data_IF_558524125093
#
_entry.id   IF_558524125093
#
_cell.length_a   1.000
_cell.length_b   1.000
_cell.length_c   1.000
_cell.angle_alpha   90.00
_cell.angle_beta   90.00
_cell.angle_gamma   90.00
#
_symmetry.space_group_name_H-M   'P 1'
#
loop_
_entity.id
_entity.type
_entity.pdbx_description
1 polymer ?
#
# COMPACT_ATOMS: atom_id res chain seq x y z
N UNK A 1 -2.18 -2.32 1.71
CA UNK A 1 -2.52 -3.40 1.37
C UNK A 1 -3.34 -4.26 1.78
N UNK A 2 -3.57 -5.11 1.50
CA UNK A 2 -5.44 -5.67 2.46
C UNK A 2 -4.67 -6.66 3.38
N UNK A 3 -3.92 -7.77 3.17
CA UNK A 3 -2.93 -8.94 3.72
C UNK A 3 -1.96 -8.36 4.72
N UNK A 4 -2.79 -7.98 6.11
CA UNK A 4 -2.48 -7.45 7.21
C UNK A 4 -0.97 -8.25 8.14
N UNK A 5 -0.50 -9.36 7.61
CA UNK A 5 0.73 -9.80 8.32
C UNK A 5 1.28 -9.78 7.41
N UNK A 6 0.93 -9.80 5.69
CA UNK A 6 2.22 -9.25 4.92
C UNK A 6 2.33 -7.78 5.08
N UNK A 7 1.75 -6.63 4.83
CA UNK A 7 1.97 -5.80 5.78
C UNK A 7 3.20 -5.02 6.54
N UNK A 8 2.87 -6.12 7.85
CA UNK A 8 3.97 -5.98 9.00
C UNK A 8 5.44 -6.73 8.40
N UNK A 9 5.44 -7.87 7.72
CA UNK A 9 6.55 -8.52 6.99
C UNK A 9 7.88 -7.80 6.50
N UNK A 10 6.72 -7.23 5.33
CA UNK A 10 7.43 -6.17 4.19
C UNK A 10 8.03 -5.22 5.19
N UNK A 11 7.30 -4.33 5.97
CA UNK A 11 8.19 -3.40 6.51
C UNK A 11 9.53 -3.69 7.47
N UNK A 12 9.66 -5.20 8.14
CA UNK A 12 10.25 -5.73 8.74
C UNK A 12 11.30 -5.86 7.48
N UNK A 13 11.23 -6.72 6.44
CA UNK A 13 11.76 -6.97 5.12
C UNK A 13 12.67 -5.96 4.71
N UNK A 14 11.94 -4.93 4.54
CA UNK A 14 12.89 -3.25 4.35
C UNK A 14 13.95 -2.65 4.96
N UNK A 15 13.72 -2.75 6.07
CA UNK A 15 14.30 -2.36 7.21
C UNK A 15 15.52 -3.83 7.17
N UNK A 16 15.01 -4.94 7.10
CA UNK A 16 16.56 -5.44 7.12
C UNK A 16 16.99 -5.42 6.11
N UNK A 17 16.63 -5.83 5.09
CA UNK A 17 17.45 -5.59 3.39
C UNK A 17 18.35 -4.31 3.25
N UNK A 18 17.37 -2.67 3.88
CA UNK A 18 18.11 -1.89 3.55
C UNK A 18 19.50 -1.71 4.69
N UNK A 19 18.92 -2.70 5.70
CA UNK A 19 20.60 -2.17 6.48
C UNK A 19 21.66 -3.26 6.21
N UNK A 20 21.39 -4.18 5.72
CA UNK A 20 22.23 -5.04 4.73
C UNK A 20 22.97 -4.89 3.66
N UNK A 21 22.21 -3.66 2.91
CA UNK A 21 22.92 -2.93 1.58
C UNK A 21 23.59 -1.89 2.12
N UNK A 22 23.16 -1.34 3.21
CA UNK A 22 23.75 0.02 4.10
C UNK A 22 24.77 -0.30 3.99
N UNK A 23 25.52 -1.49 5.06
CA UNK A 23 26.93 -1.95 5.38
C UNK A 23 27.81 -2.45 4.11
N UNK A 24 27.21 -2.83 3.20
CA UNK A 24 27.89 -3.24 1.94
C UNK A 24 28.21 -1.54 1.54
N UNK A 25 27.80 -0.72 1.85
CA UNK A 25 28.21 0.58 0.98
C UNK A 25 28.71 1.47 2.20
N UNK A 26 28.60 1.21 3.28
CA UNK A 26 29.45 2.11 4.60
C UNK A 26 28.80 3.20 4.85
N UNK A 27 27.50 3.05 4.51
CA UNK A 27 25.97 4.56 5.02
C UNK A 27 25.64 3.89 6.06
N UNK A 28 25.25 4.95 6.81
CA UNK A 28 24.25 4.82 8.03
C UNK A 28 23.49 3.34 7.89
N UNK A 29 23.16 2.44 8.57
CA UNK A 29 22.17 1.11 8.40
C UNK A 29 20.96 1.55 8.84
N UNK A 30 20.41 2.69 9.47
CA UNK A 30 19.19 3.02 9.80
C UNK A 30 18.78 3.82 8.94
N UNK A 31 17.06 3.38 8.25
CA UNK A 31 16.15 4.27 7.50
C UNK A 31 15.09 4.52 8.18
N UNK A 32 14.83 5.52 7.68
CA UNK A 32 13.54 6.58 8.36
C UNK A 32 12.50 5.78 7.13
N UNK A 33 11.33 4.73 8.08
CA UNK A 33 10.09 4.67 6.96
C UNK A 33 9.00 4.98 7.74
N UNK A 34 8.35 6.20 6.41
CA UNK A 34 7.05 6.70 6.69
C UNK A 34 6.52 5.54 5.87
N UNK A 35 5.19 5.23 6.61
CA UNK A 35 3.77 4.48 6.17
C UNK A 35 2.71 5.44 6.33
N UNK A 36 2.01 4.90 4.84
CA UNK A 36 0.71 5.64 4.31
C UNK A 36 0.01 4.47 3.77
N UNK A 37 -1.13 4.29 4.22
CA UNK A 37 -2.58 3.75 3.28
C UNK A 37 -2.58 3.80 2.15
N UNK A 38 -3.27 3.59 1.09
CA UNK A 38 -2.92 3.46 -0.41
C UNK A 38 -4.54 3.92 -0.73
N UNK A 39 -4.78 4.35 -1.70
CA UNK A 39 -6.07 4.22 -2.16
C UNK A 39 -6.32 3.12 -3.02
N UNK A 40 -5.26 1.98 -3.56
CA UNK A 40 -5.32 1.33 -3.72
C UNK A 40 -6.67 -0.24 -3.37
N UNK A 41 -6.62 -0.38 -2.33
CA UNK A 41 -8.11 -1.21 -1.81
C UNK A 41 -8.81 -0.75 -1.11
N UNK A 42 -9.34 0.58 -1.34
CA UNK A 42 -10.53 1.88 -0.68
C UNK A 42 -12.08 1.20 -1.97
N UNK A 43 -12.83 1.82 -1.50
CA UNK A 43 -14.40 0.95 -2.24
C UNK A 43 -15.01 2.76 -2.65
N UNK A 44 -15.79 2.82 -3.25
CA UNK A 44 -16.67 4.04 -3.22
C UNK A 44 -18.43 3.27 -2.87
N UNK A 45 -18.39 2.14 -3.14
CA UNK A 45 -19.43 1.49 -2.34
C UNK A 45 -19.27 1.03 -1.06
N UNK A 46 -20.33 0.97 0.21
CA UNK A 46 -20.41 0.57 1.16
C UNK A 46 -19.16 1.04 1.80
N UNK A 47 -18.94 3.09 1.10
CA UNK A 47 -17.74 3.36 2.19
C UNK A 47 -17.30 4.10 3.30
N UNK A 48 -17.97 3.53 4.06
CA UNK A 48 -17.63 3.79 5.36
C UNK A 48 -16.58 2.47 5.90
N UNK A 49 -16.72 1.40 5.32
CA UNK A 49 -15.98 0.07 5.83
C UNK A 49 -14.28 0.62 5.14
N UNK A 50 -14.42 1.61 4.44
CA UNK A 50 -12.69 2.39 4.29
C UNK A 50 -11.98 2.62 5.70
N UNK A 51 -13.25 3.31 6.78
CA UNK A 51 -12.54 3.63 7.90
C UNK A 51 -11.91 2.37 9.02
N UNK A 52 -12.60 1.17 8.85
CA UNK A 52 -11.93 0.03 8.85
C UNK A 52 -10.30 -0.60 8.38
N UNK A 53 -10.43 -0.19 7.01
CA UNK A 53 -9.66 -0.65 6.09
C UNK A 53 -7.99 0.02 6.43
N UNK A 54 -8.48 1.63 6.88
CA UNK A 54 -7.50 2.49 6.96
C UNK A 54 -6.93 2.44 8.51
N UNK A 55 -7.51 1.87 9.14
CA UNK A 55 -7.51 1.50 10.96
C UNK A 55 -6.08 -0.19 11.16
N UNK A 56 -6.74 -1.45 10.29
CA UNK A 56 -5.97 -2.43 10.00
C UNK A 56 -4.66 -1.61 10.03
N UNK A 57 -4.50 -1.26 8.17
CA UNK A 57 -3.73 -1.06 7.19
C UNK A 57 -2.51 -0.22 8.48
N UNK A 58 -3.30 1.64 9.02
CA UNK A 58 -2.39 1.58 10.03
C UNK A 58 -1.99 0.75 11.11
N UNK A 59 -2.38 0.12 11.82
CA UNK A 59 -2.03 -0.69 12.70
C UNK A 59 -0.75 -1.70 12.33
N UNK A 60 -1.22 -2.22 11.11
CA UNK A 60 0.22 -2.95 10.38
C UNK A 60 1.32 -2.37 10.33
N UNK A 61 1.46 -0.96 10.10
CA UNK A 61 2.51 -0.83 9.52
C UNK A 61 3.00 0.18 11.51
N UNK A 62 2.61 -0.13 11.98
CA UNK A 62 2.99 0.43 13.87
C UNK A 62 3.60 -0.98 14.12
N UNK A 63 3.05 -2.06 13.70
CA UNK A 63 3.69 -3.40 14.47
C UNK A 63 4.60 -3.62 13.22
N UNK A 64 4.70 -3.27 12.10
CA UNK A 64 5.46 -4.06 11.16
C UNK A 64 6.97 -2.90 11.72
N UNK A 65 6.91 -1.96 12.72
CA UNK A 65 8.12 -1.12 13.05
C UNK A 65 8.23 -0.06 12.02
N UNK A 66 7.19 0.89 11.47
CA UNK A 66 7.12 1.96 10.45
C UNK A 66 7.76 3.12 11.92
N UNK A 67 8.69 4.27 11.63
CA UNK A 67 9.04 5.33 12.20
C UNK A 67 8.23 6.15 12.34
N UNK A 68 7.13 6.59 11.43
CA UNK A 68 6.06 7.43 11.04
C UNK A 68 4.90 7.13 10.26
N UNK A 69 3.62 7.09 10.80
CA UNK A 69 2.57 6.50 10.25
C UNK A 69 1.41 8.05 10.14
N UNK A 70 1.33 8.15 8.82
CA UNK A 70 0.16 8.91 7.98
C UNK A 70 -1.16 7.85 7.70
N UNK A 71 -2.10 8.81 8.42
CA UNK A 71 -3.56 8.16 7.95
C UNK A 71 -4.42 8.72 6.77
N UNK A 72 -4.76 8.09 6.22
CA UNK A 72 -5.35 8.98 5.14
C UNK A 72 -6.63 9.16 5.42
N UNK A 73 -7.85 9.77 5.35
CA UNK A 73 -9.08 9.95 5.23
C UNK A 73 -9.88 9.04 4.39
N UNK A 74 -10.70 8.13 5.26
CA UNK A 74 -11.37 7.17 4.56
C UNK A 74 -12.22 7.38 3.17
N UNK A 75 -12.27 8.71 2.79
CA UNK A 75 -12.88 9.41 1.81
C UNK A 75 -12.32 9.69 0.75
N UNK A 76 -10.85 9.78 1.07
CA UNK A 76 -10.18 10.16 0.12
C UNK A 76 -10.21 10.15 -1.42
N UNK A 77 -10.67 8.91 -1.94
CA UNK A 77 -11.48 8.51 -3.07
C UNK A 77 -11.99 9.40 -3.76
N UNK A 78 -13.27 10.24 -3.10
CA UNK A 78 -14.45 10.41 -3.82
C UNK A 78 -14.67 11.72 -3.05
N UNK A 79 -14.44 12.12 -2.56
CA UNK A 79 -14.23 13.52 -1.31
C UNK A 79 -12.71 14.02 -1.98
N UNK A 80 -13.12 15.78 -1.43
CA UNK A 80 -12.03 16.58 -1.18
C UNK A 80 -11.59 16.70 -0.32
N UNK A 81 -10.50 17.05 0.36
CA UNK A 81 -10.17 17.18 1.64
C UNK A 81 -11.14 17.95 3.06
N UNK A 82 -11.61 17.42 3.58
CA UNK A 82 -12.54 17.90 4.71
C UNK A 82 -12.29 17.75 6.21
N UNK A 83 -12.66 18.48 6.99
CA UNK A 83 -12.38 18.47 8.19
C UNK A 83 -13.17 16.97 8.88
N UNK A 84 -13.99 16.97 8.48
CA UNK A 84 -14.34 15.27 9.47
C UNK A 84 -13.64 14.39 8.88
N UNK A 85 -13.35 13.89 7.21
CA UNK A 85 -12.08 13.00 7.08
C UNK A 85 -10.69 12.98 7.57
N UNK A 86 -10.43 14.54 7.82
CA UNK A 86 -9.16 14.54 8.20
C UNK A 86 -9.09 14.40 9.82
N UNK A 87 -9.97 14.68 10.42
CA UNK A 87 -10.43 14.34 11.89
C UNK A 87 -10.33 12.97 12.50
N UNK A 88 -10.93 12.11 11.37
CA UNK A 88 -10.68 10.39 11.74
C UNK A 88 -9.91 9.58 11.51
N UNK A 89 -9.14 10.35 10.60
CA UNK A 89 -8.25 10.06 9.85
C UNK A 89 -6.63 10.09 11.48
N UNK A 90 -7.10 11.01 12.23
CA UNK A 90 -6.07 11.58 13.09
C UNK A 90 -6.40 10.86 14.00
N UNK A 91 -8.19 11.11 14.65
CA UNK A 91 -8.42 10.14 15.70
C UNK A 91 -8.45 8.45 15.45
N UNK A 92 -8.11 7.86 14.32
CA UNK A 92 -7.58 6.64 14.47
C UNK A 92 -5.94 6.16 15.05
N UNK A 93 -5.09 7.18 14.80
CA UNK A 93 -3.81 6.41 14.93
C UNK A 93 -3.82 7.48 16.81
N UNK A 94 -4.82 8.12 17.10
CA UNK A 94 -4.72 8.58 18.58
C UNK A 94 -5.28 7.31 19.64
N UNK A 95 -6.40 6.99 19.30
CA UNK A 95 -6.78 5.50 19.24
C UNK A 95 -5.80 4.52 19.61
N UNK A 96 -4.81 4.14 18.81
CA UNK A 96 -4.20 3.46 18.73
C UNK A 96 -2.61 3.57 19.81
N UNK A 97 -2.96 4.90 19.49
CA UNK A 97 -1.87 5.11 20.57
C UNK A 97 -2.15 5.34 22.23
N UNK A 98 -3.48 5.81 22.54
CA UNK A 98 -4.28 6.16 23.91
C UNK A 98 -4.93 5.34 24.45
N UNK A 99 -5.52 4.17 23.74
CA UNK A 99 -6.65 3.36 24.20
C UNK A 99 -5.95 2.27 23.74
N UNK A 100 -5.60 1.79 22.68
CA UNK A 100 -5.02 0.74 22.29
C UNK A 100 -3.21 0.51 23.11
N UNK A 101 -2.70 1.38 23.23
CA UNK A 101 -0.97 1.36 23.78
C UNK A 101 -0.61 1.26 23.08
N UNK A 102 -0.31 0.45 21.76
CA UNK A 102 0.25 -0.02 20.67
C UNK A 102 2.15 1.42 20.64
N UNK A 103 2.07 2.10 21.27
CA UNK A 103 3.35 2.77 22.11
C UNK A 103 3.92 2.49 22.99
N UNK A 104 3.23 1.42 23.59
CA UNK A 104 4.35 0.93 24.55
C UNK A 104 5.24 -0.14 24.83
N UNK A 105 5.18 -0.79 23.42
CA UNK A 105 6.41 -1.88 22.73
C UNK A 105 6.95 -1.25 21.73
N UNK A 106 8.37 -1.09 21.57
CA UNK A 106 8.68 -0.82 20.17
C UNK A 106 8.88 -2.01 19.24
N UNK A 107 8.76 -3.35 19.53
CA UNK A 107 8.40 -4.19 18.23
C UNK A 107 7.86 -4.98 18.69
N UNK A 108 6.34 -5.40 19.02
CA UNK A 108 5.61 -6.14 19.44
C UNK A 108 4.88 -6.94 18.39
N UNK A 109 5.92 -7.23 17.75
CA UNK A 109 5.76 -8.69 16.39
C UNK A 109 7.41 -9.54 16.55
N UNK A 110 7.96 -9.10 17.47
CA UNK A 110 9.13 -9.58 17.46
C UNK A 110 8.97 -10.83 18.55
N UNK A 111 9.49 -12.17 17.80
CA UNK A 111 9.19 -13.48 18.70
C UNK A 111 7.77 -14.17 18.23
N UNK A 112 7.07 -13.75 17.11
CA UNK A 112 5.74 -14.21 16.31
C UNK A 112 6.66 -15.04 14.75
N UNK A 113 6.78 -16.52 15.53
CA UNK A 113 7.22 -16.96 14.44
C UNK A 113 6.38 -16.66 12.77
N UNK A 114 5.25 -16.76 12.68
CA UNK A 114 4.68 -16.42 11.34
C UNK A 114 5.02 -15.31 11.08
N UNK A 115 5.20 -14.33 11.48
CA UNK A 115 5.78 -13.00 10.83
C UNK A 115 7.26 -12.84 10.66
N UNK A 116 7.85 -13.67 11.78
CA UNK A 116 9.53 -13.90 11.02
C UNK A 116 9.60 -14.74 9.95
N UNK A 117 8.88 -16.04 9.72
CA UNK A 117 9.31 -16.72 8.13
C UNK A 117 8.71 -16.20 7.32
N UNK A 118 7.83 -15.47 7.49
CA UNK A 118 7.10 -14.25 6.08
C UNK A 118 8.38 -13.40 5.91
N UNK A 119 8.77 -12.73 7.11
CA UNK A 119 9.63 -11.49 6.93
C UNK A 119 11.40 -11.63 6.07
N UNK A 120 11.31 -12.99 6.43
CA UNK A 120 12.46 -14.10 5.87
C UNK A 120 12.32 -14.34 4.35
N UNK A 121 11.19 -14.94 3.85
CA UNK A 121 10.63 -15.21 2.62
C UNK A 121 10.63 -14.04 1.68
N UNK A 122 10.13 -12.60 2.48
CA UNK A 122 9.89 -11.45 1.84
C UNK A 122 11.36 -10.78 1.40
N UNK A 123 12.09 -11.08 2.15
CA UNK A 123 13.18 -10.50 2.27
C UNK A 123 14.30 -11.39 1.06
N UNK A 124 13.95 -12.46 1.23
CA UNK A 124 14.25 -13.66 -0.26
C UNK A 124 14.53 -13.22 -1.27
N UNK A 125 12.98 -13.01 -1.36
CA UNK A 125 12.23 -12.66 -3.13
C UNK A 125 12.28 -11.71 -3.43
N UNK A 126 12.54 -10.40 -2.23
CA UNK A 126 12.98 -9.00 -2.82
C UNK A 126 14.56 -8.71 -3.51
N UNK A 127 15.30 -9.49 -2.60
CA UNK A 127 16.47 -9.59 -2.76
C UNK A 127 16.73 -10.24 -4.32
N UNK A 128 16.23 -11.12 -4.38
CA UNK A 128 16.02 -12.03 -5.80
C UNK A 128 15.29 -10.81 -7.32
N UNK A 129 14.65 -10.28 -6.61
CA UNK A 129 14.24 -9.05 -7.91
C UNK A 129 15.10 -8.12 -7.90
N UNK A 130 15.57 -7.74 -6.22
CA UNK A 130 17.14 -6.09 -6.70
C UNK A 130 18.19 -6.81 -7.82
N UNK A 131 18.42 -7.99 -7.20
CA UNK A 131 19.85 -9.08 -8.19
C UNK A 131 19.27 -8.65 -9.27
N UNK A 132 18.51 -9.35 -10.08
CA UNK A 132 17.74 -9.48 -11.44
C UNK A 132 17.43 -8.35 -11.97
N UNK A 133 17.50 -6.43 -11.14
CA UNK A 133 17.40 -5.50 -11.75
C UNK A 133 18.67 -4.60 -11.95
N UNK A 134 19.70 -5.65 -10.99
CA UNK A 134 20.75 -4.74 -11.02
C UNK A 134 21.91 -5.74 -12.06
N UNK A 135 21.39 -6.87 -11.94
CA UNK A 135 22.38 -7.73 -13.03
C UNK A 135 21.55 -6.91 -14.77
N UNK A 136 20.16 -6.56 -15.30
CA UNK A 136 20.33 -5.68 -16.06
C UNK A 136 20.36 -4.82 -16.28
N UNK A 137 21.17 -3.92 -15.35
CA UNK A 137 21.96 -2.45 -15.60
C UNK A 137 21.61 -1.88 -14.68
N UNK A 138 20.62 -2.05 -13.56
CA UNK A 138 20.37 -1.20 -12.49
C UNK A 138 19.17 -0.50 -13.14
N UNK A 139 18.20 -0.16 -11.67
CA UNK A 139 16.67 0.23 -11.80
C UNK A 139 16.30 1.46 -13.15
N UNK A 140 17.38 2.29 -13.30
CA UNK A 140 17.12 3.66 -14.05
C UNK A 140 17.03 2.87 -15.80
N UNK A 141 17.91 2.11 -16.06
CA UNK A 141 18.02 1.73 -16.95
C UNK A 141 17.42 0.61 -17.18
N UNK A 142 16.56 -0.18 -16.69
CA UNK A 142 15.27 -1.16 -17.02
C UNK A 142 14.05 -0.04 -17.12
N UNK A 143 14.31 0.84 -16.01
CA UNK A 143 12.75 1.89 -16.27
C UNK A 143 13.04 2.45 -17.95
N UNK A 144 13.90 3.16 -18.40
CA UNK A 144 13.65 3.73 -19.88
C UNK A 144 13.62 2.13 -20.66
N UNK A 145 14.18 1.00 -20.83
CA UNK A 145 14.21 0.03 -21.18
C UNK A 145 12.16 -0.39 -21.39
N UNK A 146 11.57 -0.28 -20.50
CA UNK A 146 9.96 -0.69 -20.19
C UNK A 146 10.24 -2.17 -19.27
N UNK A 147 10.95 -2.64 -19.10
CA UNK A 147 11.23 -3.61 -18.32
C UNK A 147 10.47 -3.71 -16.77
N UNK A 148 10.38 -2.77 -16.37
CA UNK A 148 9.79 -2.45 -14.63
C UNK A 148 8.67 -2.20 -14.81
N UNK A 149 7.91 -1.81 -16.15
CA UNK A 149 6.68 -1.50 -16.30
C UNK A 149 6.00 -2.50 -17.01
N UNK A 150 6.59 -4.07 -17.22
CA UNK A 150 6.37 -4.75 -17.70
C UNK A 150 5.52 -6.06 -16.28
N UNK A 151 6.87 -5.36 -15.35
CA UNK A 151 6.80 -6.52 -14.19
C UNK A 151 5.61 -6.04 -13.50
N UNK A 152 5.27 -4.93 -13.64
CA UNK A 152 3.97 -4.00 -12.83
C UNK A 152 2.67 -4.29 -13.37
N UNK A 153 2.33 -4.07 -15.22
CA UNK A 153 1.67 -4.49 -15.94
C UNK A 153 0.93 -5.77 -15.50
N UNK A 154 2.11 -6.83 -15.04
CA UNK A 154 1.90 -8.54 -15.11
C UNK A 154 1.23 -8.83 -13.98
N UNK A 155 1.40 -8.18 -12.45
CA UNK A 155 1.12 -7.86 -11.63
C UNK A 155 0.12 -7.61 -11.11
N UNK A 156 -0.25 -6.17 -11.95
CA UNK A 156 -1.83 -5.51 -11.91
C UNK A 156 -2.55 -6.54 -12.65
N UNK A 157 -2.15 -7.45 -13.72
CA UNK A 157 -3.22 -7.94 -14.88
C UNK A 157 -3.58 -9.09 -13.87
N UNK A 158 -2.57 -9.81 -12.99
CA UNK A 158 -2.70 -11.22 -12.16
C UNK A 158 -3.82 -10.47 -10.86
N UNK A 159 -3.78 -9.80 -10.47
CA UNK A 159 -4.15 -9.27 -9.14
C UNK A 159 -5.86 -9.00 -9.89
N UNK A 160 -6.11 -8.54 -10.95
CA UNK A 160 -7.42 -7.81 -11.89
C UNK A 160 -8.22 -9.25 -11.78
N UNK A 161 -7.52 -10.72 -12.23
CA UNK A 161 -8.24 -11.99 -12.41
C UNK A 161 -8.30 -12.49 -10.98
N UNK A 162 -7.93 -11.78 -10.16
CA UNK A 162 -7.81 -12.65 -8.79
C UNK A 162 -9.41 -11.57 -8.35
N UNK A 163 -9.61 -10.51 -8.56
CA UNK A 163 -10.91 -9.76 -8.41
C UNK A 163 -11.84 -10.21 -9.14
N UNK A 164 -12.16 -10.35 -10.36
CA UNK A 164 -13.01 -10.80 -11.17
C UNK A 164 -13.31 -12.46 -10.65
N UNK A 165 -12.37 -13.37 -10.01
CA UNK A 165 -12.85 -14.71 -10.13
C UNK A 165 -13.09 -15.08 -8.41
N UNK A 166 -13.21 -13.35 -7.80
CA UNK A 166 -13.56 -13.36 -6.47
C UNK A 166 -12.60 -14.16 -5.41
N UNK A 167 -11.27 -14.54 -6.01
CA UNK A 167 -10.31 -14.61 -4.91
C UNK A 167 -9.91 -14.09 -3.96
N UNK A 168 -9.66 -12.38 -4.90
CA UNK A 168 -9.91 -11.73 -4.52
C UNK A 168 -10.64 -10.89 -3.30
N UNK A 169 -11.01 -10.76 -2.10
CA UNK A 169 -12.62 -9.97 -1.51
C UNK A 169 -12.13 -8.83 -1.60
N UNK A 170 -13.50 -7.73 -1.89
CA UNK A 170 -13.62 -6.12 -1.39
C UNK A 170 -15.16 -6.25 -1.36
N UNK A 171 -14.76 -6.07 0.10
CA UNK A 171 -16.33 -6.20 1.05
C UNK A 171 -16.70 -4.69 0.11
N UNK A 172 -18.15 -5.08 0.34
CA UNK A 172 -19.16 -3.60 -0.36
C UNK A 172 -19.06 -3.72 -2.11
N UNK A 173 -18.47 -4.22 -2.76
CA UNK A 173 -17.99 -4.59 -4.19
C UNK A 173 -18.15 -5.61 -4.72
N UNK A 174 -16.93 -6.30 -4.39
CA UNK A 174 -17.66 -7.83 -5.29
C UNK A 174 -18.02 -9.32 -4.26
N UNK A 175 -18.58 -8.45 -3.12
CA UNK A 175 -19.08 -9.42 -1.62
C UNK A 175 -19.69 -8.49 -0.52
N UNK A 176 -21.47 -8.95 -0.79
CA UNK A 176 -21.89 -8.24 0.48
C UNK A 176 -21.81 -7.14 0.22
N UNK A 177 -22.44 -6.68 -1.22
CA UNK A 177 -23.37 -5.27 -2.12
C UNK A 177 -23.97 -4.80 -1.26
N UNK A 178 -24.29 -3.40 -1.13
CA UNK A 178 -25.41 -3.01 -0.80
C UNK A 178 -26.45 -2.48 -1.78
N UNK A 179 -27.21 -3.32 -1.70
CA UNK A 179 -28.19 -2.73 -3.34
C UNK A 179 -28.95 -1.21 -3.13
N UNK A 180 -28.73 -0.75 -2.17
CA UNK A 180 -29.42 0.79 -2.29
C UNK A 180 -28.03 1.75 -2.07
N UNK A 181 -26.99 1.34 -2.53
CA UNK A 181 -26.25 2.33 -2.48
C UNK A 181 -25.58 3.13 -3.90
N UNK A 182 -25.89 4.20 -4.05
CA UNK A 182 -25.30 4.68 -4.85
C UNK A 182 -24.70 5.86 -4.71
N UNK A 183 -23.33 5.80 -5.37
CA UNK A 183 -22.60 6.82 -4.87
C UNK A 183 -22.68 7.95 -6.73
N UNK A 184 -23.46 8.02 -7.32
CA UNK A 184 -23.59 8.69 -8.74
C UNK A 184 -23.58 10.38 -8.15
N UNK A 185 -24.86 10.71 -6.65
CA UNK A 185 -24.85 12.18 -6.74
C UNK A 185 -23.91 12.32 -5.97
N UNK A 186 -22.75 11.53 -4.54
CA UNK A 186 -22.24 11.95 -3.90
C UNK A 186 -20.29 12.30 -4.21
N UNK A 187 -19.85 11.88 -5.20
CA UNK A 187 -18.77 12.35 -5.66
C UNK A 187 -18.38 13.61 -6.21
N UNK A 188 -17.36 14.15 -5.18
CA UNK A 188 -16.39 15.18 -5.87
C UNK A 188 -15.33 15.14 -6.30
N UNK A 189 -14.71 13.86 -6.47
CA UNK A 189 -13.52 13.20 -7.24
C UNK A 189 -13.92 12.47 -7.95
N UNK A 190 -13.71 12.53 -9.33
CA UNK A 190 -13.44 10.96 -10.00
C UNK A 190 -12.76 10.43 -9.78
N UNK A 191 -12.53 9.14 -9.35
CA UNK A 191 -11.50 8.49 -9.04
C UNK A 191 -10.99 7.46 -10.20
N UNK A 192 -11.17 7.80 -11.43
CA UNK A 192 -11.20 7.57 -12.82
C UNK A 192 -10.06 8.08 -13.13
N UNK A 193 -8.89 7.59 -13.93
CA UNK A 193 -8.21 8.15 -14.76
C UNK A 193 -9.02 9.24 -15.87
N UNK A 194 -9.04 10.32 -16.32
CA UNK A 194 -9.22 10.41 -17.06
C UNK A 194 -8.09 9.70 -18.70
N UNK A 195 -8.73 9.30 -19.86
CA UNK A 195 -8.10 8.47 -20.69
C UNK A 195 -7.81 9.56 -21.98
N UNK A 196 -7.38 10.70 -21.19
CA UNK A 196 -6.74 11.65 -22.64
C UNK A 196 -5.51 11.43 -22.43
N UNK A 197 -5.17 10.20 -23.48
CA UNK A 197 -3.47 10.52 -23.96
C UNK A 197 -2.92 11.85 -24.30
N UNK A 198 -2.75 12.46 -23.34
CA UNK A 198 -1.61 13.56 -23.24
C UNK A 198 -0.22 12.96 -24.32
N UNK A 199 0.22 13.16 -25.65
CA UNK A 199 1.31 12.92 -25.97
C UNK A 199 2.54 13.25 -24.66
N UNK A 200 2.82 12.43 -24.09
CA UNK A 200 3.50 12.55 -23.31
C UNK A 200 5.27 12.17 -24.27
N UNK A 201 5.41 13.42 -24.10
CA UNK A 201 7.10 13.53 -24.83
C UNK A 201 8.19 12.11 -23.43
N UNK A 202 8.65 11.75 -24.36
CA UNK A 202 9.35 10.15 -24.06
C UNK A 202 9.85 10.35 -22.33
N UNK A 203 9.95 11.67 -21.74
CA UNK A 203 10.63 11.68 -20.36
C UNK A 203 9.53 12.05 -19.16
N UNK A 204 8.35 11.76 -19.34
CA UNK A 204 7.42 11.72 -18.09
C UNK A 204 7.31 9.90 -18.47
N UNK A 205 7.99 9.25 -17.23
CA UNK A 205 7.47 8.09 -16.67
C UNK A 205 6.01 8.84 -15.89
N UNK A 206 5.26 8.34 -16.47
CA UNK A 206 3.60 8.11 -15.92
C UNK A 206 3.82 6.71 -15.08
N UNK A 207 3.84 7.19 -13.50
CA UNK A 207 3.06 6.33 -12.49
C UNK A 207 1.92 5.93 -12.05
N UNK A 208 1.20 5.97 -13.89
CA UNK A 208 -0.05 5.76 -13.90
C UNK A 208 -0.48 4.54 -13.95
N UNK A 209 0.49 3.89 -13.65
CA UNK A 209 -0.04 1.92 -13.69
C UNK A 209 0.09 1.66 -12.32
N UNK A 210 0.36 2.31 -11.12
CA UNK A 210 0.38 2.39 -9.56
C UNK A 210 -1.18 2.82 -9.46
N UNK A 211 -1.83 3.59 -9.86
CA UNK A 211 -2.68 4.74 -9.60
C UNK A 211 -4.37 3.16 -9.94
N UNK A 212 -4.44 2.64 -10.29
CA UNK A 212 -5.43 2.06 -11.43
C UNK A 212 -6.29 0.77 -11.13
N UNK A 213 -6.17 0.59 -9.74
CA UNK A 213 -7.38 -0.48 -9.10
C UNK A 213 -8.30 0.27 -8.40
N UNK A 214 -8.59 1.07 -8.62
CA UNK A 214 -10.42 1.65 -7.82
C UNK A 214 -10.94 0.37 -8.72
N UNK A 215 -10.99 -0.83 -7.91
CA UNK A 215 -12.26 -1.68 -8.85
C UNK A 215 -13.52 -1.06 -8.76
N UNK A 216 -14.24 -0.92 -9.91
CA UNK A 216 -15.91 -1.04 -10.30
C UNK A 216 -17.01 -1.87 -9.62
#
# INVERSE_FOLDING_TARGET
GPNYFFEIAKIKALRWLYATLASEYNIPETCHILAQPTKRNKTLYDFNVNLLRTTTESMSAVLGGADTVYNMPYDAIYHKNNEFGDRIARNQLLVMKHEAYLDKVANAAEGAYYIESLTKQFAEMALDIFKEIEKGGGFLKQLKEGAIQRKIKESAKKEQEQFDTGELVLIGTNKFENPQDKMKDELELYPFLKQNPRKTSRCLITIEGLEVYTYF
#
